data_IF_952506317048
#
_entry.id   IF_952506317048
#
_cell.length_a   1.000
_cell.length_b   1.000
_cell.length_c   1.000
_cell.angle_alpha   90.00
_cell.angle_beta   90.00
_cell.angle_gamma   90.00
#
_symmetry.space_group_name_H-M   'P 1'
#
loop_
_entity.id
_entity.type
_entity.pdbx_description
1 polymer ?
#
# COMPACT_ATOMS: atom_id res chain seq x y z
N UNK A 1 -26.89 3.57 26.45
CA UNK A 1 -28.00 3.80 25.48
C UNK A 1 -27.60 4.36 24.41
N UNK A 2 -27.17 3.77 23.30
CA UNK A 2 -26.77 4.62 22.23
C UNK A 2 -25.09 5.20 21.89
N UNK A 3 -23.94 4.72 21.21
CA UNK A 3 -22.98 5.59 20.87
C UNK A 3 -23.34 6.31 19.90
N UNK A 4 -22.43 7.72 20.18
CA UNK A 4 -22.28 7.99 18.87
C UNK A 4 -20.92 8.65 18.88
N UNK A 5 -19.94 7.35 18.50
CA UNK A 5 -18.75 7.63 18.20
C UNK A 5 -18.83 7.69 16.66
N UNK A 6 -19.64 9.06 16.29
CA UNK A 6 -19.49 9.76 14.99
C UNK A 6 -18.03 10.22 14.54
N UNK A 7 -17.44 9.09 13.84
CA UNK A 7 -16.18 8.77 13.82
C UNK A 7 -16.77 9.35 12.20
N UNK A 8 -16.52 10.74 12.12
CA UNK A 8 -16.71 11.22 10.52
C UNK A 8 -15.23 10.49 10.26
N UNK A 9 -14.94 9.20 9.27
CA UNK A 9 -14.04 8.58 8.68
C UNK A 9 -13.58 9.28 7.72
N UNK A 10 -12.84 10.54 8.55
CA UNK A 10 -12.11 11.23 7.68
C UNK A 10 -11.16 10.60 6.49
N UNK A 11 -11.40 10.71 5.69
CA UNK A 11 -10.46 10.20 4.09
C UNK A 11 -8.81 10.54 5.29
N UNK A 12 -8.35 9.52 5.82
CA UNK A 12 -7.17 9.35 6.51
C UNK A 12 -5.82 10.05 5.48
N UNK A 13 -6.15 10.44 4.42
CA UNK A 13 -5.12 10.54 3.55
C UNK A 13 -3.25 11.49 3.82
N UNK A 14 -2.49 10.87 3.52
CA UNK A 14 -1.00 11.21 3.46
C UNK A 14 -0.99 11.78 2.35
N UNK A 15 -0.50 13.41 2.59
CA UNK A 15 0.20 13.76 1.39
C UNK A 15 1.82 13.89 1.32
N UNK A 16 1.51 13.65 0.29
CA UNK A 16 3.30 13.17 -0.33
C UNK A 16 3.49 14.07 -1.33
N UNK A 17 5.11 14.91 -1.29
CA UNK A 17 5.37 15.50 -2.15
C UNK A 17 6.60 14.78 -3.44
N UNK A 18 6.56 14.30 -4.73
CA UNK A 18 7.33 13.40 -5.67
C UNK A 18 7.11 14.50 -6.52
N UNK A 19 8.44 14.64 -6.81
CA UNK A 19 9.53 15.41 -7.94
C UNK A 19 9.63 14.34 -9.00
N UNK A 20 8.98 14.68 -10.21
CA UNK A 20 9.02 14.41 -11.90
C UNK A 20 9.72 15.13 -12.42
N UNK A 21 10.90 14.59 -13.13
CA UNK A 21 11.70 14.80 -14.38
C UNK A 21 10.14 16.20 -15.76
N UNK A 22 10.59 16.69 -16.88
CA UNK A 22 9.62 17.15 -17.13
C UNK A 22 8.79 16.17 -18.24
N UNK A 23 10.11 15.41 -18.17
CA UNK A 23 9.18 14.32 -19.54
C UNK A 23 8.02 13.72 -18.69
N UNK A 24 8.52 13.32 -17.56
CA UNK A 24 7.51 12.36 -16.83
C UNK A 24 6.40 13.17 -16.56
N UNK A 25 6.27 14.66 -16.43
CA UNK A 25 5.39 14.86 -16.24
C UNK A 25 4.23 15.04 -17.45
N UNK A 26 4.42 15.45 -18.80
CA UNK A 26 4.47 15.36 -19.41
C UNK A 26 4.02 13.53 -19.70
N UNK A 27 4.37 12.93 -19.62
CA UNK A 27 3.84 11.58 -20.03
C UNK A 27 2.77 11.10 -18.87
N UNK A 28 2.24 11.25 -17.67
CA UNK A 28 1.42 11.48 -17.09
C UNK A 28 0.38 12.36 -17.39
N UNK A 29 0.68 13.38 -17.90
CA UNK A 29 -0.92 14.48 -18.61
C UNK A 29 -1.27 13.86 -19.55
N UNK A 30 -0.52 13.08 -20.66
CA UNK A 30 -0.96 12.18 -21.57
C UNK A 30 -1.36 10.37 -21.20
N UNK A 31 -1.21 10.81 -19.97
CA UNK A 31 -1.75 9.25 -19.44
C UNK A 31 -3.36 9.62 -18.92
N UNK A 32 -3.05 10.68 -18.35
CA UNK A 32 -4.27 11.35 -17.64
C UNK A 32 -5.38 11.51 -18.52
N UNK A 33 -5.05 12.08 -19.82
CA UNK A 33 -5.99 12.28 -20.82
C UNK A 33 -6.15 11.64 -21.64
N UNK A 34 -5.75 10.20 -22.00
CA UNK A 34 -5.92 8.46 -22.66
C UNK A 34 -6.61 8.20 -21.98
N UNK A 35 -6.41 7.90 -20.63
CA UNK A 35 -7.15 6.90 -19.81
C UNK A 35 -7.68 7.38 -18.64
N UNK A 36 -7.88 7.89 -18.48
CA UNK A 36 -8.65 8.74 -17.18
C UNK A 36 -9.02 10.22 -17.69
N UNK A 37 -10.08 10.79 -18.44
CA UNK A 37 -10.39 11.76 -18.72
C UNK A 37 -11.15 12.79 -17.86
N UNK A 38 -11.02 13.70 -17.26
CA UNK A 38 -11.47 14.72 -16.32
C UNK A 38 -11.09 14.14 -15.19
N UNK A 39 -9.81 13.21 -15.11
CA UNK A 39 -9.42 12.93 -13.34
C UNK A 39 -8.67 13.97 -12.87
N UNK A 40 -7.78 14.50 -12.30
CA UNK A 40 -6.75 14.88 -11.96
C UNK A 40 -5.34 14.69 -12.32
N UNK A 41 -4.26 14.99 -11.35
CA UNK A 41 -3.17 14.17 -11.30
C UNK A 41 -2.78 13.37 -10.49
N UNK A 42 -3.34 13.99 -9.08
CA UNK A 42 -3.43 13.23 -8.13
C UNK A 42 -4.51 12.06 -7.94
N UNK A 43 -5.12 12.24 -8.63
CA UNK A 43 -6.87 10.65 -8.41
C UNK A 43 -5.78 9.73 -9.60
N UNK A 44 -5.08 10.27 -10.61
CA UNK A 44 -4.45 9.13 -11.23
C UNK A 44 -2.90 8.82 -10.62
N UNK A 45 -2.50 9.53 -10.14
CA UNK A 45 -1.29 8.78 -9.48
C UNK A 45 -2.08 7.38 -7.88
N UNK A 46 -2.73 7.93 -7.34
CA UNK A 46 -3.86 7.04 -6.29
C UNK A 46 -4.12 6.14 -6.90
N UNK A 47 -4.83 5.88 -8.23
CA UNK A 47 -5.00 4.37 -8.84
C UNK A 47 -4.04 4.30 -9.35
N UNK A 48 -2.52 4.90 -9.66
CA UNK A 48 -1.58 4.00 -10.37
C UNK A 48 -1.06 2.97 -8.80
N UNK A 49 -1.20 3.59 -7.93
CA UNK A 49 -0.49 2.67 -6.32
C UNK A 49 -1.49 1.85 -6.18
N UNK A 50 -2.72 2.11 -6.52
CA UNK A 50 -3.81 1.40 -5.60
C UNK A 50 -3.33 -0.21 -6.76
N UNK A 51 -3.51 -0.16 -8.02
CA UNK A 51 -3.07 -0.85 -9.37
C UNK A 51 -2.11 -2.00 -8.57
N UNK A 52 -1.06 -0.96 -8.43
CA UNK A 52 0.44 -1.68 -8.37
C UNK A 52 0.21 -2.40 -6.91
N UNK A 53 -0.54 -1.99 -5.62
CA UNK A 53 -0.81 -2.37 -4.49
C UNK A 53 -1.51 -3.65 -5.04
N UNK A 54 -2.77 -3.60 -5.46
CA UNK A 54 -3.32 -5.00 -6.22
C UNK A 54 -2.89 -6.12 -6.81
N UNK A 55 -1.79 -5.74 -7.65
CA UNK A 55 -0.93 -6.40 -8.46
C UNK A 55 0.01 -7.18 -7.42
N UNK A 56 0.52 -6.74 -6.83
CA UNK A 56 1.44 -7.01 -5.75
C UNK A 56 0.59 -8.72 -5.05
N UNK A 57 1.55 -9.65 -5.33
CA UNK A 57 1.27 -11.54 -4.28
C UNK A 57 1.86 -10.44 -2.81
N UNK A 58 0.92 -10.74 -2.18
CA UNK A 58 0.47 -10.54 -0.04
C UNK A 58 2.16 -10.66 0.15
N UNK A 59 3.43 -9.83 0.04
CA UNK A 59 4.43 -10.14 0.69
C UNK A 59 4.19 -9.49 1.64
N UNK A 60 3.56 -10.00 2.31
CA UNK A 60 2.80 -9.68 4.02
C UNK A 60 2.29 -10.61 4.77
N UNK A 61 2.40 -12.45 4.35
CA UNK A 61 2.32 -13.04 5.46
C UNK A 61 3.62 -14.06 4.99
N UNK A 62 4.87 -13.18 4.91
CA UNK A 62 5.60 -14.21 5.60
C UNK A 62 5.20 -14.32 7.19
N UNK A 63 5.51 -15.52 7.53
CA UNK A 63 4.99 -16.25 8.71
C UNK A 63 6.19 -15.30 9.48
N UNK A 64 6.37 -14.90 10.23
CA UNK A 64 7.60 -14.07 11.44
C UNK A 64 8.38 -15.89 11.81
N UNK A 65 9.56 -15.91 11.40
CA UNK A 65 10.36 -16.53 11.59
C UNK A 65 10.57 -16.45 13.25
N UNK A 66 9.50 -16.74 14.02
CA UNK A 66 9.67 -16.69 15.36
C UNK A 66 11.05 -17.42 15.92
N UNK A 67 11.97 -18.10 14.80
CA UNK A 67 13.26 -18.98 15.64
C UNK A 67 12.37 -20.03 15.86
N UNK A 68 13.25 -21.33 16.39
CA UNK A 68 12.98 -22.72 16.91
C UNK A 68 12.48 -22.01 18.64
N UNK A 69 11.51 -22.64 18.90
CA UNK A 69 11.35 -22.07 20.75
C UNK A 69 12.16 -22.87 21.25
N UNK A 70 12.68 -22.84 22.31
CA UNK A 70 13.38 -23.28 23.21
C UNK A 70 12.97 -25.03 23.44
N UNK A 71 11.59 -25.15 23.52
CA UNK A 71 11.32 -26.44 23.53
C UNK A 71 11.74 -27.49 22.61
N UNK A 72 11.90 -27.02 21.50
CA UNK A 72 12.33 -27.76 20.04
C UNK A 72 14.51 -28.10 20.67
N UNK A 73 14.64 -27.19 21.35
CA UNK A 73 16.09 -27.52 21.74
C UNK A 73 16.18 -28.75 22.53
N UNK A 74 15.56 -29.01 23.42
CA UNK A 74 15.85 -30.14 23.96
C UNK A 74 15.41 -31.90 23.82
N UNK A 75 14.60 -32.12 22.44
CA UNK A 75 14.57 -32.98 21.52
C UNK A 75 15.56 -33.38 21.07
N UNK A 76 16.75 -33.10 20.93
CA UNK A 76 17.85 -33.64 20.46
C UNK A 76 18.80 -33.77 21.43
N UNK A 77 18.27 -34.01 22.94
CA UNK A 77 19.82 -34.59 23.40
C UNK A 77 19.96 -35.44 24.29
N UNK A 78 19.23 -36.96 23.51
CA UNK A 78 19.19 -38.54 24.18
C UNK A 78 19.12 -39.02 23.05
N UNK A 79 20.13 -39.20 21.95
CA UNK A 79 20.49 -40.48 21.67
C UNK A 79 22.08 -40.62 22.06
#
# INVERSE_FOLDING_TARGET
MFRADEKEAGMSGTALTIELEPDEVVALDRYVATAMPGRSRQEALAEIVAQWLAARPVVGEAPVDEGLKPQDLNASNDS
#
